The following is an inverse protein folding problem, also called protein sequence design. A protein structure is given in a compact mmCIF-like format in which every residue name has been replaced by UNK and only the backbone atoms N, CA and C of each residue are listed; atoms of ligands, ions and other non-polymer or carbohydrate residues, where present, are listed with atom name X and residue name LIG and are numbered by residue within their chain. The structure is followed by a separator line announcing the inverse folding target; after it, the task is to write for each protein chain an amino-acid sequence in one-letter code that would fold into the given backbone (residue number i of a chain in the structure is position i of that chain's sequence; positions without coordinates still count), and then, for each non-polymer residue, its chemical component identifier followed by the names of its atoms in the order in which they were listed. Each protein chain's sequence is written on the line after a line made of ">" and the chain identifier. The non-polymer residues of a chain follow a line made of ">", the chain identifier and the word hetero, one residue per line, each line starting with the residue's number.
data_IF_092695703559
#
_entry.id   IF_092695703559
#
_cell.length_a   1.000
_cell.length_b   1.000
_cell.length_c   1.000
_cell.angle_alpha   90.00
_cell.angle_beta   90.00
_cell.angle_gamma   90.00
#
_symmetry.space_group_name_H-M   'P 1'
#
loop_
_entity.id
_entity.type
_entity.pdbx_description
1 polymer ?
#
# COMPACT_ATOMS: atom_id res chain seq x y z
N UNK A 1 5.36 -15.38 0.20
CA UNK A 1 4.51 -14.00 0.85
C UNK A 1 3.58 -14.22 0.31
N UNK A 2 2.32 -14.64 0.35
CA UNK A 2 1.17 -14.34 -0.36
C UNK A 2 1.14 -13.00 0.02
N UNK A 3 -0.37 -11.99 -1.01
CA UNK A 3 -0.63 -10.76 -0.92
C UNK A 3 -2.14 -10.70 -0.87
N UNK A 4 -3.20 -10.29 -0.56
CA UNK A 4 -4.20 -10.33 -0.85
C UNK A 4 -4.68 -8.97 -0.90
N UNK A 5 -6.23 -8.57 -1.78
CA UNK A 5 -6.48 -7.01 -1.62
C UNK A 5 -7.15 -6.61 -0.28
N UNK A 6 -6.70 -5.27 -0.18
CA UNK A 6 -7.26 -4.83 1.19
C UNK A 6 -8.63 -4.68 0.85
N UNK A 7 -9.57 -4.57 -0.20
CA UNK A 7 -10.95 -4.45 -0.04
C UNK A 7 -11.47 -5.82 -0.35
N UNK A 8 -10.89 -6.83 -0.13
CA UNK A 8 -11.36 -8.05 0.37
C UNK A 8 -12.07 -8.10 1.99
N UNK A 9 -11.37 -7.51 2.67
CA UNK A 9 -11.65 -7.66 3.81
C UNK A 9 -12.08 -6.00 4.30
N UNK A 10 -11.97 -5.10 3.80
CA UNK A 10 -12.58 -3.39 3.55
C UNK A 10 -13.75 -3.03 2.47
N UNK A 11 -14.40 -3.07 2.23
CA UNK A 11 -14.95 -3.12 0.99
C UNK A 11 -15.17 -1.64 0.87
N UNK A 12 -16.12 -1.57 2.02
CA UNK A 12 -16.42 -0.19 1.76
C UNK A 12 -15.52 1.11 1.94
N UNK A 13 -14.36 0.73 2.73
CA UNK A 13 -13.43 1.73 2.92
C UNK A 13 -12.65 2.10 2.41
N UNK A 14 -12.59 0.43 1.34
CA UNK A 14 -11.70 0.59 0.07
C UNK A 14 -12.59 1.53 -1.39
N UNK A 15 -13.76 1.54 -1.34
CA UNK A 15 -14.79 1.58 -2.30
C UNK A 15 -14.97 3.25 -1.96
N UNK A 16 -14.36 3.99 -0.52
CA UNK A 16 -14.36 5.60 -0.48
C UNK A 16 -12.86 5.95 -0.37
N UNK A 17 -12.06 4.65 -0.57
CA UNK A 17 -10.80 5.73 0.10
C UNK A 17 -9.15 5.20 -0.96
N UNK A 18 -10.18 4.11 -2.00
CA UNK A 18 -9.09 4.08 -2.96
C UNK A 18 -8.54 5.22 -4.01
N UNK A 19 -7.55 5.06 -4.03
CA UNK A 19 -6.86 6.41 -4.64
C UNK A 19 -7.03 6.26 -6.34
N UNK A 20 -7.51 6.80 -7.45
CA UNK A 20 -7.44 6.93 -8.85
C UNK A 20 -6.50 8.30 -9.35
N UNK A 21 -6.01 8.02 -9.98
CA UNK A 21 -5.30 8.61 -10.75
C UNK A 21 -5.71 9.10 -11.94
N UNK A 22 -6.10 10.33 -12.37
CA UNK A 22 -7.23 10.49 -13.42
C UNK A 22 -6.27 11.52 -14.34
N UNK A 23 -6.77 11.04 -15.86
CA UNK A 23 -5.93 11.78 -16.79
C UNK A 23 -6.74 12.26 -17.76
N UNK A 24 -6.78 13.84 -17.78
CA UNK A 24 -7.80 14.37 -18.26
C UNK A 24 -6.96 13.86 -20.10
N UNK A 25 -8.34 14.12 -20.76
CA UNK A 25 -7.94 14.04 -22.79
C UNK A 25 -7.00 15.48 -23.12
N UNK A 26 -7.00 16.42 -22.51
CA UNK A 26 -6.37 17.74 -22.80
C UNK A 26 -4.55 17.81 -21.93
N UNK A 27 -4.28 16.42 -20.81
CA UNK A 27 -3.38 16.31 -20.48
C UNK A 27 -2.20 16.22 -21.39
N UNK A 28 -1.29 17.06 -21.02
CA UNK A 28 0.27 17.08 -21.93
C UNK A 28 0.91 16.09 -21.52
N UNK A 29 0.47 15.28 -20.41
CA UNK A 29 1.28 14.03 -19.87
C UNK A 29 1.59 12.93 -20.38
N UNK A 30 2.76 12.18 -20.53
CA UNK A 30 2.80 10.99 -21.16
C UNK A 30 1.94 9.61 -20.85
N UNK A 31 1.25 9.45 -20.03
CA UNK A 31 0.82 8.80 -19.44
C UNK A 31 -0.77 9.03 -20.54
N UNK A 32 -1.11 7.60 -21.06
CA UNK A 32 -2.70 8.07 -21.53
C UNK A 32 -3.78 8.36 -20.80
N UNK A 33 -4.95 9.18 -21.54
CA UNK A 33 -6.07 9.46 -20.60
C UNK A 33 -7.04 8.74 -20.20
N UNK A 34 -7.33 8.53 -19.05
CA UNK A 34 -7.62 6.75 -18.33
C UNK A 34 -8.09 7.55 -16.87
N UNK A 35 -8.20 6.32 -16.44
CA UNK A 35 -8.89 6.51 -14.68
C UNK A 35 -8.30 5.63 -14.35
N UNK A 36 -6.20 5.39 -13.63
CA UNK A 36 -5.95 4.27 -13.17
C UNK A 36 -6.41 4.16 -11.88
N UNK A 37 -7.18 3.28 -11.11
CA UNK A 37 -7.12 2.93 -9.73
C UNK A 37 -6.17 1.73 -9.26
N UNK A 38 -5.77 2.50 -8.06
CA UNK A 38 -4.19 2.26 -7.12
C UNK A 38 -5.13 1.22 -6.07
N UNK A 39 -5.28 -0.11 -6.60
CA UNK A 39 -5.82 -0.80 -5.14
C UNK A 39 -4.63 -1.61 -4.60
N UNK A 40 -5.02 -1.30 -3.37
CA UNK A 40 -4.00 -2.04 -2.22
C UNK A 40 -3.94 -3.39 -1.87
N UNK A 41 -2.61 -4.29 -2.06
CA UNK A 41 -2.36 -5.34 -2.00
C UNK A 41 -1.71 -5.24 -0.66
N UNK A 42 -2.01 -5.97 0.48
CA UNK A 42 -0.99 -6.36 1.83
C UNK A 42 -0.78 -7.71 1.91
N UNK A 43 0.33 -8.03 2.50
CA UNK A 43 0.75 -9.54 2.87
C UNK A 43 -0.10 -10.35 4.03
N UNK A 44 -0.40 -11.25 3.49
CA UNK A 44 -1.62 -12.18 4.52
C UNK A 44 -0.64 -13.14 5.45
N UNK A 45 -0.03 -13.32 5.43
CA UNK A 45 1.23 -13.99 6.00
C UNK A 45 0.95 -14.08 7.20
N UNK A 46 0.93 -14.66 8.48
CA UNK A 46 0.35 -14.52 9.91
C UNK A 46 1.10 -13.78 10.29
N UNK A 47 1.84 -13.26 11.17
CA UNK A 47 2.37 -12.05 12.13
C UNK A 47 3.43 -11.74 11.19
N UNK A 48 3.70 -11.60 10.13
CA UNK A 48 4.52 -10.79 8.95
C UNK A 48 4.18 -9.18 9.02
N UNK A 49 5.20 -8.44 9.54
CA UNK A 49 5.33 -7.19 9.58
C UNK A 49 6.13 -6.60 8.51
N UNK A 50 5.70 -6.69 7.31
CA UNK A 50 6.66 -6.71 6.17
C UNK A 50 6.76 -4.87 5.83
N UNK A 51 5.30 -4.45 6.10
CA UNK A 51 5.43 -2.49 6.12
C UNK A 51 5.73 -2.46 4.29
N UNK A 52 4.89 -3.40 3.39
CA UNK A 52 5.09 -2.51 2.33
C UNK A 52 3.74 -2.94 1.86
N UNK A 53 3.35 -2.14 0.52
CA UNK A 53 2.45 -2.41 -0.02
C UNK A 53 2.60 -2.88 -1.70
N UNK A 54 1.56 -3.47 -2.69
CA UNK A 54 1.89 -3.76 -3.82
C UNK A 54 0.80 -2.64 -4.12
N UNK A 55 0.66 -1.80 -5.03
CA UNK A 55 -0.35 -0.65 -5.97
C UNK A 55 -0.90 -2.04 -7.28
N UNK A 56 -1.57 -2.82 -7.05
CA UNK A 56 -2.56 -3.17 -8.17
C UNK A 56 -3.16 -2.29 -9.42
N UNK A 57 -2.41 -1.66 -10.18
CA UNK A 57 -3.47 -0.69 -10.92
C UNK A 57 -4.27 -0.58 -12.25
N UNK A 58 -5.02 -0.97 -11.88
CA UNK A 58 -6.18 -1.32 -13.05
C UNK A 58 -6.78 0.35 -13.87
N UNK A 59 -7.06 0.26 -14.80
CA UNK A 59 -7.00 0.94 -16.19
C UNK A 59 -8.66 0.89 -16.43
N UNK A 60 -9.53 1.77 -15.85
CA UNK A 60 -11.09 1.84 -15.86
C UNK A 60 -11.15 1.19 -17.73
N UNK A 61 -10.73 2.19 -18.83
CA UNK A 61 -11.47 1.81 -20.00
C UNK A 61 -10.62 0.69 -20.46
N UNK A 62 -9.57 -0.22 -20.10
CA UNK A 62 -9.11 -1.50 -21.14
C UNK A 62 -9.22 -2.50 -19.50
N UNK A 63 -10.07 -2.22 -18.47
CA UNK A 63 -10.16 -2.94 -17.26
C UNK A 63 -9.78 -4.39 -17.14
N UNK A 64 -8.73 -4.25 -17.13
CA UNK A 64 -6.96 -5.00 -17.10
C UNK A 64 -6.16 -4.21 -16.01
N UNK A 65 -5.08 -4.90 -15.20
CA UNK A 65 -4.22 -4.82 -14.63
C UNK A 65 -2.83 -3.84 -15.76
N UNK A 66 -2.52 -2.73 -15.37
CA UNK A 66 -1.64 -2.12 -16.18
C UNK A 66 -0.05 -1.76 -16.04
N UNK A 67 -0.38 -1.84 -14.27
CA UNK A 67 1.26 -2.06 -13.62
C UNK A 67 0.91 -2.72 -12.09
N UNK A 68 1.73 -3.26 -11.87
CA UNK A 68 2.13 -3.21 -10.35
C UNK A 68 3.23 -2.15 -9.62
N UNK A 69 3.29 -2.02 -8.68
CA UNK A 69 3.87 -1.19 -8.12
C UNK A 69 4.51 -1.41 -6.62
N UNK A 70 5.60 -2.49 -6.41
CA UNK A 70 5.57 -2.50 -4.94
C UNK A 70 6.24 -1.45 -4.07
N UNK A 71 5.93 -0.85 -2.78
CA UNK A 71 6.65 0.32 -2.60
C UNK A 71 6.65 -0.36 -0.97
N UNK A 72 7.98 0.14 -0.03
CA UNK A 72 7.94 -0.35 1.15
C UNK A 72 8.57 1.33 1.96
N UNK A 73 7.72 1.67 3.15
CA UNK A 73 7.92 2.61 3.86
C UNK A 73 8.81 3.12 4.60
N UNK A 74 9.12 1.68 5.61
CA UNK A 74 10.44 1.68 6.10
C UNK A 74 11.91 1.92 5.84
N UNK A 75 13.14 2.21 6.47
CA UNK A 75 14.09 2.33 5.95
C UNK A 75 15.18 1.10 5.79
N UNK A 76 16.40 1.22 4.88
CA UNK A 76 16.81 -0.17 4.80
C UNK A 76 17.21 -0.92 5.65
N UNK A 77 17.84 -0.17 6.41
CA UNK A 77 18.42 -0.91 7.85
C UNK A 77 17.18 -2.12 8.19
N UNK A 78 15.87 -1.71 8.28
CA UNK A 78 14.72 -2.19 9.20
C UNK A 78 14.36 -3.54 7.74
N UNK A 79 14.75 -3.13 6.21
CA UNK A 79 14.27 -4.17 5.41
C UNK A 79 15.51 -5.60 5.46
N UNK A 80 16.64 -4.75 5.73
CA UNK A 80 17.74 -5.64 5.80
C UNK A 80 17.63 -6.80 7.51
N UNK A 81 17.88 -6.52 8.02
CA UNK A 81 17.06 -6.99 9.88
C UNK A 81 15.95 -7.83 9.49
N UNK A 82 14.71 -7.19 8.67
CA UNK A 82 13.35 -8.02 8.29
C UNK A 82 13.84 -9.41 7.64
N UNK A 83 14.58 -9.42 6.25
CA UNK A 83 14.89 -10.48 5.78
C UNK A 83 15.94 -10.93 6.10
N UNK A 84 17.30 -10.41 6.77
CA UNK A 84 18.08 -11.40 7.53
C UNK A 84 19.40 -10.80 6.27
N UNK A 85 19.42 -10.18 5.11
CA UNK A 85 20.34 -9.95 4.23
C UNK A 85 20.77 -8.50 4.19
N UNK A 86 21.64 -8.45 3.59
CA UNK A 86 22.03 -7.11 3.12
C UNK A 86 22.74 -6.77 1.71
N UNK A 87 21.76 -7.88 1.36
CA UNK A 87 22.29 -7.22 -0.36
C UNK A 87 21.34 -5.93 -1.18
N UNK A 88 22.21 -5.26 -1.73
CA UNK A 88 22.08 -3.70 -1.74
C UNK A 88 20.69 -3.38 -2.44
N UNK A 89 20.71 -3.96 -3.88
CA UNK A 89 19.95 -3.93 -4.57
C UNK A 89 18.69 -4.57 -4.33
N UNK A 90 18.59 -6.26 -3.54
CA UNK A 90 17.19 -7.04 -3.19
C UNK A 90 17.00 -5.95 -1.90
N UNK A 91 17.77 -4.78 -1.37
CA UNK A 91 17.00 -3.72 -0.15
C UNK A 91 16.42 -2.89 -0.78
N UNK A 92 17.00 -2.36 -1.99
CA UNK A 92 16.20 -1.21 -2.81
C UNK A 92 15.26 -1.46 -3.55
N UNK A 93 14.82 -2.93 -3.79
CA UNK A 93 13.72 -3.24 -4.19
C UNK A 93 12.43 -3.16 -3.33
N UNK A 94 12.92 -3.60 -1.93
CA UNK A 94 12.39 -3.86 -0.83
C UNK A 94 11.52 -2.51 -0.21
N UNK A 95 12.32 -1.70 -0.63
CA UNK A 95 11.57 0.03 -0.56
C UNK A 95 11.36 0.37 -1.66
N UNK A 96 11.28 0.26 -2.68
CA UNK A 96 11.28 1.02 -3.91
C UNK A 96 11.24 2.63 -4.03
N UNK A 97 10.06 3.17 -4.23
CA UNK A 97 9.04 2.12 -5.30
C UNK A 97 9.59 1.96 -6.07
N UNK A 98 9.19 0.56 -7.06
CA UNK A 98 9.87 -0.26 -8.18
C UNK A 98 8.42 -0.91 -9.04
N UNK A 99 8.72 -1.26 -10.07
CA UNK A 99 7.47 -2.60 -10.40
C UNK A 99 7.62 -3.80 -10.19
N UNK A 100 6.86 -4.22 -9.52
CA UNK A 100 7.22 -6.05 -9.31
C UNK A 100 7.63 -6.62 -10.15
N UNK A 101 8.70 -7.39 -10.12
CA UNK A 101 9.28 -7.97 -11.54
C UNK A 101 8.58 -9.04 -11.81
N UNK A 102 7.88 -9.61 -11.13
CA UNK A 102 7.17 -11.05 -11.20
C UNK A 102 5.79 -11.66 -11.30
N UNK A 103 5.23 -9.89 -11.46
CA UNK A 103 3.48 -9.20 -11.83
C UNK A 103 3.84 -8.66 -13.76
N UNK A 104 2.47 -9.11 -14.10
CA UNK A 104 2.43 -8.77 -15.12
C UNK A 104 2.66 -6.49 -15.18
N UNK A 105 3.28 -6.28 -16.45
CA UNK A 105 3.37 -4.89 -16.69
C UNK A 105 3.58 -4.53 -18.17
N UNK A 106 2.48 -3.65 -17.73
CA UNK A 106 2.14 -2.81 -19.76
C UNK A 106 3.53 -2.01 -19.73
N UNK A 107 2.99 -1.47 -21.42
CA UNK A 107 3.61 -0.65 -22.06
C UNK A 107 4.40 0.77 -20.90
N UNK A 108 2.95 0.88 -20.70
CA UNK A 108 3.01 2.16 -19.76
C UNK A 108 3.08 2.09 -18.45
N UNK A 109 3.25 1.29 -17.54
CA UNK A 109 4.02 0.62 -16.43
C UNK A 109 5.21 1.59 -15.70
N UNK A 110 6.21 2.01 -16.69
CA UNK A 110 6.87 2.71 -16.01
C UNK A 110 6.50 4.04 -15.90
N UNK A 111 5.97 4.47 -16.53
CA UNK A 111 5.39 6.21 -16.51
C UNK A 111 3.90 6.25 -15.30
N UNK A 112 3.10 4.74 -15.03
CA UNK A 112 2.64 4.75 -13.66
C UNK A 112 3.51 4.89 -12.44
N UNK A 113 4.48 3.80 -12.54
CA UNK A 113 5.81 4.31 -11.57
C UNK A 113 6.30 5.10 -11.29
N UNK A 114 6.28 5.97 -12.08
CA UNK A 114 6.65 7.28 -11.73
C UNK A 114 5.26 8.32 -11.34
N UNK A 115 4.52 7.98 -11.61
CA UNK A 115 3.24 8.80 -11.02
C UNK A 115 2.91 8.12 -9.48
N UNK A 116 3.05 7.30 -9.16
CA UNK A 116 3.01 6.93 -7.72
C UNK A 116 4.02 6.98 -7.08
N UNK A 117 4.90 7.41 -7.49
CA UNK A 117 6.53 7.78 -6.76
C UNK A 117 6.27 9.18 -6.57
N UNK A 118 5.50 10.18 -7.25
CA UNK A 118 5.24 11.71 -7.02
C UNK A 118 4.27 11.46 -5.91
N UNK A 119 2.90 10.88 -6.24
CA UNK A 119 1.82 10.39 -5.22
C UNK A 119 2.82 10.13 -3.77
N UNK A 120 3.34 9.09 -3.53
CA UNK A 120 4.28 9.02 -2.28
C UNK A 120 4.94 10.18 -1.80
N UNK A 121 5.15 11.19 -2.12
CA UNK A 121 5.47 12.63 -2.10
C UNK A 121 4.58 13.31 -0.65
N UNK A 122 3.38 12.76 -0.92
CA UNK A 122 2.51 13.21 -0.40
C UNK A 122 1.86 12.37 1.17
N UNK A 123 2.32 13.32 2.62
CA UNK A 123 2.03 12.58 3.38
C UNK A 123 0.52 11.90 3.85
N UNK A 124 -0.29 12.89 3.21
CA UNK A 124 -1.96 12.21 3.69
C UNK A 124 -2.14 10.69 3.12
N UNK A 125 -1.12 10.32 2.03
CA UNK A 125 -1.71 9.47 1.14
C UNK A 125 -0.88 9.00 1.55
N UNK A 126 0.50 8.48 2.06
CA UNK A 126 1.40 7.71 2.61
C UNK A 126 0.89 7.72 4.22
N UNK A 127 0.04 8.33 5.22
CA UNK A 127 -0.54 8.18 6.18
C UNK A 127 -2.06 7.44 6.42
N UNK A 128 -2.76 7.72 4.94
CA UNK A 128 -3.44 6.40 4.53
C UNK A 128 -3.20 5.11 4.23
N UNK A 129 -2.09 5.12 3.26
CA UNK A 129 -1.65 3.21 3.22
C UNK A 129 -1.38 2.53 4.47
N UNK A 130 -0.04 3.50 5.52
CA UNK A 130 -0.01 2.67 6.63
C UNK A 130 -1.33 2.27 7.66
N UNK A 131 -2.26 3.51 7.73
CA UNK A 131 -4.04 2.91 8.45
C UNK A 131 -3.98 1.52 7.38
N UNK A 132 -4.79 1.76 6.66
CA UNK A 132 -4.74 0.45 5.64
C UNK A 132 -4.40 -0.56 6.32
N UNK A 133 -2.86 -0.66 6.06
CA UNK A 133 -2.23 -1.52 6.55
C UNK A 133 -1.90 -2.04 7.87
N UNK A 134 -2.41 -1.37 8.78
CA UNK A 134 -2.33 -1.79 10.12
C UNK A 134 -3.77 -1.93 10.47
N UNK A 135 -5.09 -1.57 9.78
CA UNK A 135 -6.14 -2.12 9.83
C UNK A 135 -5.99 -3.62 9.04
N UNK A 136 -5.53 -3.93 8.04
CA UNK A 136 -5.21 -5.56 7.55
C UNK A 136 -4.72 -6.17 8.51
N UNK A 137 -3.58 -5.78 9.51
CA UNK A 137 -2.59 -6.93 10.13
C UNK A 137 -3.86 -6.94 11.00
N UNK A 138 -4.59 -6.25 11.96
CA UNK A 138 -4.97 -6.57 12.46
C UNK A 138 -6.35 -7.28 12.53
N UNK A 139 -6.74 -7.24 11.10
CA UNK A 139 -7.71 -8.72 10.70
C UNK A 139 -6.77 -9.50 10.38
N UNK A 140 -5.65 -9.75 10.11
CA UNK A 140 -5.26 -11.02 9.62
C UNK A 140 -4.52 -11.85 10.84
N UNK A 141 -4.17 -11.03 11.69
CA UNK A 141 -3.41 -11.45 12.81
C UNK A 141 -4.04 -11.86 14.07
N UNK A 142 -5.72 -11.22 13.53
CA UNK A 142 -6.71 -11.76 14.80
C UNK A 142 -6.67 -10.81 15.77
N UNK A 143 -5.70 -9.75 15.92
CA UNK A 143 -5.32 -8.39 17.39
C UNK A 143 -6.93 -7.24 16.92
N UNK A 144 -7.89 -7.68 17.67
CA UNK A 144 -8.90 -6.91 17.69
C UNK A 144 -8.57 -5.34 17.96
N UNK A 145 -8.68 -4.29 16.53
CA UNK A 145 -8.52 -3.11 16.81
C UNK A 145 -9.19 -2.47 17.64
N UNK A 146 -9.05 -2.11 19.11
CA UNK A 146 -9.75 -1.22 20.29
C UNK A 146 -10.01 -0.19 19.45
N UNK A 147 -11.55 -0.10 19.61
CA UNK A 147 -12.42 1.07 18.64
C UNK A 147 -12.07 2.45 20.09
N UNK A 148 -12.08 3.18 19.28
CA UNK A 148 -11.28 4.45 20.28
C UNK A 148 -12.33 5.21 21.62
N UNK A 149 -13.69 4.21 21.86
CA UNK A 149 -14.03 4.47 23.28
C UNK A 149 -13.37 3.46 24.27
N UNK A 150 -12.40 2.28 23.91
CA UNK A 150 -12.35 1.43 24.85
C UNK A 150 -10.81 1.53 24.37
N UNK A 151 -10.43 2.28 23.70
CA UNK A 151 -8.59 3.68 24.30
C UNK A 151 -9.20 4.33 25.22
N UNK A 152 -10.30 5.24 25.41
CA UNK A 152 -10.18 5.92 26.11
C UNK A 152 -10.70 5.28 27.31
N UNK A 153 -11.53 4.03 27.47
CA UNK A 153 -11.58 3.39 29.17
C UNK A 153 -10.63 3.27 29.45
N UNK A 154 -9.53 2.71 28.76
CA UNK A 154 -8.25 1.94 29.04
C UNK A 154 -7.33 2.93 29.67
N UNK A 155 -7.28 4.08 29.03
CA UNK A 155 -6.64 5.35 29.42
C UNK A 155 -7.16 5.64 30.65
N UNK A 156 -7.92 6.29 30.96
CA UNK A 156 -9.33 6.10 32.50
C UNK A 156 -9.01 5.21 33.69
N UNK A 157 -8.71 3.93 33.15
CA UNK A 157 -8.61 3.26 33.92
C UNK A 157 -7.30 3.30 35.06
N UNK A 158 -6.14 3.35 33.66
CA UNK A 158 -4.80 3.26 34.15
C UNK A 158 -4.37 4.64 35.36
N UNK A 159 -5.48 5.83 35.08
CA UNK A 159 -5.12 6.77 35.23
C UNK A 159 -5.57 6.69 36.59
N UNK A 160 -6.59 5.84 37.26
CA UNK A 160 -7.01 5.91 38.30
C UNK A 160 -6.22 4.85 39.02
N UNK A 161 -5.19 4.19 38.39
CA UNK A 161 -4.55 3.46 39.51
C UNK A 161 -3.10 3.93 39.84
N UNK A 162 -2.45 5.03 39.79
CA UNK A 162 -1.90 6.17 39.96
C UNK A 162 -2.64 6.87 41.61
#
# INVERSE_FOLDING_TARGET
>A
MPYSFFRDFFPDIADEETRCIIVPPESETLLPPDEYALFEMFCDEKRCDCRRVMFYVLSAKKREPVAVVAWGWESALFYSKWIRDDDPETIAELKGPVLNALSPQSKIAPLICDVVTDLLKDPDFVDRIKRHYAMFRARIDGTRVISIEAQKRLRKKLKRRR
#
